data_IF_708821641461
#
_entry.id   IF_708821641461
#
_cell.length_a   1.000
_cell.length_b   1.000
_cell.length_c   1.000
_cell.angle_alpha   90.00
_cell.angle_beta   90.00
_cell.angle_gamma   90.00
#
_symmetry.space_group_name_H-M   'P 1'
#
loop_
_entity.id
_entity.type
_entity.pdbx_description
1 polymer ?
2 non-polymer ?
3 non-polymer ?
4 non-polymer ?
5 non-polymer ?
6 water ?
#
# COMPACT_ATOMS: atom_id res chain seq x y z
N UNK A 1 -4.47 18.01 -0.32
CA UNK A 1 -3.06 17.50 -0.08
C UNK A 1 -2.29 17.16 -1.37
N UNK A 2 -1.04 16.67 -1.23
CA UNK A 2 -0.20 16.46 -2.44
C UNK A 2 -0.71 15.33 -3.32
N UNK A 3 -0.50 15.44 -4.64
CA UNK A 3 -0.77 14.37 -5.58
C UNK A 3 0.40 14.23 -6.53
N UNK A 4 0.55 13.07 -7.10
CA UNK A 4 1.56 12.91 -8.18
C UNK A 4 1.10 13.69 -9.42
N UNK A 5 1.99 14.41 -10.03
CA UNK A 5 1.66 15.26 -11.21
C UNK A 5 2.20 14.62 -12.50
N UNK A 6 2.23 13.32 -12.54
CA UNK A 6 2.66 12.59 -13.72
C UNK A 6 1.89 11.27 -13.71
N UNK A 7 1.83 10.59 -14.86
CA UNK A 7 1.04 9.34 -15.03
C UNK A 7 1.80 8.06 -14.91
N UNK A 8 3.09 8.07 -15.22
CA UNK A 8 3.96 6.93 -15.05
C UNK A 8 4.63 6.99 -13.67
N UNK A 9 4.25 6.03 -12.79
CA UNK A 9 4.76 5.92 -11.44
C UNK A 9 5.50 4.59 -11.30
N UNK A 10 6.66 4.63 -10.66
CA UNK A 10 7.49 3.49 -10.42
C UNK A 10 7.47 3.10 -8.94
N UNK A 11 7.63 1.82 -8.69
CA UNK A 11 7.83 1.26 -7.42
C UNK A 11 8.97 0.31 -7.43
N UNK A 12 9.53 0.12 -6.24
CA UNK A 12 10.61 -0.82 -6.02
C UNK A 12 10.43 -1.53 -4.68
N UNK A 13 10.55 -2.83 -4.73
CA UNK A 13 10.49 -3.59 -3.46
C UNK A 13 11.87 -3.65 -2.84
N UNK A 14 12.04 -2.93 -1.76
CA UNK A 14 13.37 -2.75 -1.17
C UNK A 14 13.91 -4.05 -0.60
N UNK A 15 13.04 -4.78 0.09
CA UNK A 15 13.37 -6.03 0.74
C UNK A 15 12.06 -6.81 0.88
N UNK A 16 12.19 -8.08 1.17
CA UNK A 16 11.08 -9.01 1.16
C UNK A 16 10.92 -9.65 2.53
N UNK A 17 9.68 -9.67 3.01
CA UNK A 17 9.33 -10.42 4.19
C UNK A 17 9.65 -11.87 4.05
N UNK A 18 10.20 -12.48 5.12
CA UNK A 18 10.44 -13.91 5.08
C UNK A 18 9.15 -14.69 5.36
N UNK A 19 8.05 -13.96 5.54
CA UNK A 19 6.74 -14.52 5.84
C UNK A 19 6.11 -15.21 4.64
N UNK A 20 6.53 -14.80 3.45
CA UNK A 20 5.89 -15.21 2.25
C UNK A 20 6.91 -15.64 1.19
N UNK A 21 6.41 -16.38 0.19
CA UNK A 21 7.21 -16.67 -1.01
C UNK A 21 7.45 -15.36 -1.75
N UNK A 22 8.64 -15.22 -2.31
CA UNK A 22 8.95 -14.01 -3.07
C UNK A 22 7.95 -13.69 -4.13
N UNK A 23 7.60 -14.71 -4.97
CA UNK A 23 6.68 -14.52 -6.04
C UNK A 23 5.29 -13.97 -5.53
N UNK A 24 4.91 -14.39 -4.35
CA UNK A 24 3.62 -13.96 -3.76
C UNK A 24 3.66 -12.55 -3.25
N UNK A 25 4.84 -12.12 -2.74
CA UNK A 25 5.04 -10.68 -2.45
C UNK A 25 4.87 -9.85 -3.71
N UNK A 26 5.57 -10.23 -4.78
CA UNK A 26 5.51 -9.54 -6.07
C UNK A 26 4.09 -9.46 -6.57
N UNK A 27 3.41 -10.56 -6.43
CA UNK A 27 2.03 -10.64 -6.95
C UNK A 27 1.06 -9.83 -6.17
N UNK A 28 1.14 -9.88 -4.86
CA UNK A 28 0.24 -9.10 -4.03
C UNK A 28 0.40 -7.62 -4.29
N UNK A 29 1.64 -7.16 -4.36
CA UNK A 29 1.89 -5.72 -4.56
C UNK A 29 1.45 -5.30 -5.92
N UNK A 30 1.76 -6.12 -6.93
CA UNK A 30 1.33 -5.80 -8.24
C UNK A 30 -0.19 -5.70 -8.38
N UNK A 31 -0.94 -6.64 -7.82
CA UNK A 31 -2.36 -6.59 -7.85
C UNK A 31 -2.92 -5.42 -7.07
N UNK A 32 -2.24 -5.03 -6.01
CA UNK A 32 -2.69 -3.85 -5.24
C UNK A 32 -2.51 -2.56 -6.00
N UNK A 33 -1.41 -2.43 -6.77
CA UNK A 33 -1.31 -1.25 -7.63
C UNK A 33 -2.41 -1.29 -8.71
N UNK A 34 -2.69 -2.48 -9.26
CA UNK A 34 -3.74 -2.61 -10.31
C UNK A 34 -5.08 -2.11 -9.86
N UNK A 35 -5.42 -2.37 -8.58
CA UNK A 35 -6.70 -1.85 -8.04
C UNK A 35 -6.84 -0.34 -8.33
N UNK A 36 -5.73 0.38 -8.16
CA UNK A 36 -5.71 1.83 -8.36
C UNK A 36 -5.53 2.26 -9.77
N UNK A 37 -4.72 1.53 -10.54
CA UNK A 37 -4.59 1.89 -11.92
C UNK A 37 -5.92 1.60 -12.64
N UNK A 38 -6.77 0.68 -12.14
CA UNK A 38 -8.04 0.40 -12.77
C UNK A 38 -8.98 1.58 -12.80
N UNK A 39 -8.84 2.53 -11.86
CA UNK A 39 -9.76 3.65 -11.73
C UNK A 39 -9.13 5.02 -11.86
N UNK A 40 -7.94 5.05 -12.41
CA UNK A 40 -7.20 6.31 -12.62
C UNK A 40 -6.48 6.24 -13.94
N UNK A 41 -5.93 7.38 -14.38
CA UNK A 41 -4.98 7.34 -15.53
C UNK A 41 -3.56 6.85 -15.21
N UNK A 42 -3.28 6.48 -13.96
CA UNK A 42 -1.96 6.14 -13.55
C UNK A 42 -1.51 4.76 -14.11
N UNK A 43 -0.21 4.67 -14.37
CA UNK A 43 0.44 3.41 -14.73
C UNK A 43 1.56 3.12 -13.76
N UNK A 44 1.69 1.89 -13.27
CA UNK A 44 2.72 1.52 -12.33
C UNK A 44 3.66 0.50 -12.89
N UNK A 45 4.96 0.71 -12.69
CA UNK A 45 6.02 -0.22 -13.18
C UNK A 45 6.98 -0.51 -12.03
N UNK A 46 7.32 -1.77 -11.91
CA UNK A 46 8.25 -2.22 -10.91
C UNK A 46 9.66 -2.05 -11.44
N UNK A 47 10.51 -1.43 -10.67
CA UNK A 47 11.95 -1.36 -11.03
C UNK A 47 12.77 -2.05 -10.00
N UNK A 48 13.93 -2.50 -10.41
CA UNK A 48 14.77 -3.34 -9.59
C UNK A 48 16.04 -2.65 -9.08
N UNK A 49 16.33 -1.45 -9.58
CA UNK A 49 17.49 -0.65 -9.21
C UNK A 49 17.15 0.79 -9.32
N UNK A 50 17.82 1.61 -8.54
CA UNK A 50 17.67 3.02 -8.57
C UNK A 50 16.51 3.52 -7.79
N UNK A 51 16.23 4.80 -7.96
CA UNK A 51 15.22 5.51 -7.16
C UNK A 51 13.90 5.19 -7.82
N UNK A 52 12.94 4.77 -7.03
CA UNK A 52 11.58 4.57 -7.47
C UNK A 52 10.82 5.67 -6.83
N UNK A 53 9.59 5.93 -7.31
CA UNK A 53 8.73 6.86 -6.65
C UNK A 53 8.27 6.28 -5.32
N UNK A 54 7.82 5.04 -5.38
CA UNK A 54 7.26 4.39 -4.21
C UNK A 54 8.14 3.25 -3.82
N UNK A 55 8.87 3.39 -2.73
CA UNK A 55 9.72 2.32 -2.21
C UNK A 55 8.92 1.52 -1.15
N UNK A 56 8.85 0.22 -1.40
CA UNK A 56 8.12 -0.73 -0.54
C UNK A 56 9.12 -1.42 0.36
N UNK A 57 8.98 -1.17 1.67
CA UNK A 57 9.87 -1.65 2.70
C UNK A 57 9.13 -2.52 3.70
N UNK A 58 9.77 -3.63 4.10
CA UNK A 58 9.40 -4.32 5.30
C UNK A 58 10.43 -4.05 6.38
N UNK A 59 9.98 -3.61 7.55
CA UNK A 59 10.82 -3.15 8.66
C UNK A 59 10.07 -3.25 10.00
N UNK A 60 10.86 -3.37 11.07
CA UNK A 60 10.26 -3.47 12.43
C UNK A 60 10.78 -2.38 13.33
N UNK A 61 10.01 -2.05 14.36
CA UNK A 61 10.44 -1.04 15.31
C UNK A 61 10.85 0.27 14.70
N UNK A 62 11.93 0.84 15.24
CA UNK A 62 12.43 2.10 14.71
C UNK A 62 13.15 1.76 13.45
N UNK A 63 12.77 2.43 12.34
CA UNK A 63 13.35 2.07 11.02
C UNK A 63 13.70 3.31 10.17
N UNK A 64 14.03 4.40 10.83
CA UNK A 64 14.69 5.50 10.15
C UNK A 64 13.77 6.66 9.74
N UNK A 65 12.51 6.61 10.14
CA UNK A 65 11.65 7.71 9.90
C UNK A 65 11.01 8.09 11.21
N UNK A 66 10.10 8.97 11.22
CA UNK A 66 9.68 9.37 12.57
C UNK A 66 8.45 8.56 12.97
N UNK A 67 8.24 7.39 12.33
CA UNK A 67 6.98 6.67 12.49
C UNK A 67 7.28 5.20 12.92
N UNK A 68 7.83 5.03 14.11
CA UNK A 68 8.23 3.67 14.59
C UNK A 68 7.05 2.69 14.64
N UNK A 69 7.35 1.47 14.29
CA UNK A 69 6.41 0.40 14.48
C UNK A 69 6.40 -0.14 15.93
N UNK A 70 5.35 -0.91 16.20
CA UNK A 70 4.93 -1.20 17.55
C UNK A 70 4.90 -2.71 17.89
N UNK A 71 5.66 -3.55 17.16
CA UNK A 71 5.56 -4.97 17.43
C UNK A 71 4.29 -5.56 16.78
N UNK A 72 4.05 -6.80 17.06
CA UNK A 72 2.95 -7.50 16.46
C UNK A 72 1.64 -6.83 16.83
N UNK A 73 0.71 -6.68 15.89
CA UNK A 73 -0.59 -6.05 16.19
C UNK A 73 -0.53 -4.56 16.00
N UNK A 74 -1.60 -3.90 16.42
CA UNK A 74 -1.66 -2.50 16.34
C UNK A 74 -1.44 -1.97 14.89
N UNK A 75 -0.48 -1.08 14.74
CA UNK A 75 -0.21 -0.49 13.44
C UNK A 75 0.42 -1.60 12.57
N UNK A 76 -0.21 -1.84 11.41
CA UNK A 76 0.28 -2.87 10.48
C UNK A 76 1.25 -2.33 9.42
N UNK A 77 1.06 -1.07 9.06
CA UNK A 77 1.81 -0.48 7.94
C UNK A 77 1.55 1.01 7.96
N UNK A 78 2.38 1.78 7.25
CA UNK A 78 2.08 3.19 7.03
C UNK A 78 2.78 3.62 5.76
N UNK A 79 2.26 4.71 5.20
CA UNK A 79 2.81 5.20 3.95
C UNK A 79 2.74 6.74 3.91
N UNK A 80 3.64 7.28 3.12
CA UNK A 80 3.76 8.71 2.95
C UNK A 80 3.09 9.17 1.68
N UNK A 81 2.45 10.31 1.77
CA UNK A 81 1.76 10.91 0.62
C UNK A 81 2.74 11.31 -0.46
N UNK A 82 2.25 11.65 -1.66
CA UNK A 82 3.09 12.05 -2.82
C UNK A 82 4.11 13.10 -2.47
N UNK A 83 5.33 12.87 -2.90
CA UNK A 83 6.42 13.79 -2.60
C UNK A 83 7.74 13.14 -3.02
N UNK A 84 8.79 13.96 -3.09
CA UNK A 84 10.10 13.42 -3.44
C UNK A 84 10.67 12.67 -2.20
N UNK A 85 11.71 11.90 -2.42
CA UNK A 85 12.42 11.24 -1.29
C UNK A 85 11.51 10.18 -0.64
N UNK A 86 11.27 10.31 0.65
CA UNK A 86 10.42 9.37 1.37
C UNK A 86 8.93 9.51 0.97
N UNK A 87 8.58 10.59 0.30
CA UNK A 87 7.25 10.75 -0.19
C UNK A 87 6.85 9.55 -1.05
N UNK A 88 5.60 9.09 -0.87
CA UNK A 88 5.15 7.95 -1.55
C UNK A 88 5.47 6.58 -0.97
N UNK A 89 6.45 6.49 -0.12
CA UNK A 89 7.01 5.22 0.31
C UNK A 89 6.03 4.51 1.25
N UNK A 90 5.98 3.22 1.12
CA UNK A 90 5.09 2.36 1.90
C UNK A 90 5.90 1.36 2.70
N UNK A 91 5.64 1.35 3.99
CA UNK A 91 6.36 0.54 4.99
C UNK A 91 5.39 -0.45 5.65
N UNK A 92 5.79 -1.70 5.75
CA UNK A 92 4.97 -2.75 6.33
C UNK A 92 5.71 -3.35 7.52
N UNK A 93 5.01 -3.45 8.64
CA UNK A 93 5.60 -3.94 9.88
C UNK A 93 5.94 -5.39 9.79
N UNK A 94 7.22 -5.70 9.83
CA UNK A 94 7.70 -7.08 9.81
C UNK A 94 7.28 -7.91 11.03
N UNK A 95 6.93 -7.25 12.15
CA UNK A 95 6.38 -7.97 13.29
C UNK A 95 4.96 -8.52 13.09
N UNK A 96 4.30 -8.18 11.96
CA UNK A 96 3.11 -8.89 11.56
C UNK A 96 3.54 -10.11 10.74
N UNK A 97 2.60 -11.05 10.59
CA UNK A 97 2.81 -12.24 9.75
C UNK A 97 1.99 -12.06 8.49
N UNK A 98 2.68 -11.71 7.42
CA UNK A 98 2.06 -11.38 6.14
C UNK A 98 1.70 -12.65 5.40
N UNK A 99 0.52 -12.66 4.78
CA UNK A 99 0.05 -13.81 4.03
C UNK A 99 -0.75 -13.50 2.74
N UNK A 100 -0.90 -14.51 1.90
CA UNK A 100 -1.76 -14.49 0.74
C UNK A 100 -3.25 -14.68 1.07
N UNK A 101 -3.58 -15.15 2.28
CA UNK A 101 -4.92 -15.53 2.60
C UNK A 101 -5.36 -14.86 3.91
N UNK A 102 -6.17 -15.54 4.74
CA UNK A 102 -6.66 -14.94 6.01
C UNK A 102 -5.86 -15.25 7.26
N UNK A 103 -4.91 -16.19 7.19
CA UNK A 103 -4.11 -16.64 8.36
C UNK A 103 -3.35 -15.70 9.31
N UNK A 104 -2.94 -14.60 8.83
CA UNK A 104 -2.11 -13.67 9.57
C UNK A 104 -2.77 -12.37 9.07
N UNK A 105 -1.96 -11.47 8.51
CA UNK A 105 -2.39 -10.21 7.92
C UNK A 105 -2.20 -10.22 6.41
N UNK A 106 -3.28 -10.03 5.66
CA UNK A 106 -3.27 -10.16 4.21
C UNK A 106 -2.49 -8.96 3.58
N UNK A 107 -1.38 -9.28 2.94
CA UNK A 107 -0.55 -8.30 2.31
C UNK A 107 -1.28 -7.50 1.23
N UNK A 108 -2.07 -8.17 0.42
CA UNK A 108 -2.78 -7.52 -0.68
C UNK A 108 -3.65 -6.43 -0.15
N UNK A 109 -4.53 -6.77 0.75
CA UNK A 109 -5.49 -5.75 1.25
C UNK A 109 -4.81 -4.56 1.91
N UNK A 110 -3.83 -4.86 2.75
CA UNK A 110 -3.06 -3.88 3.43
C UNK A 110 -2.34 -2.99 2.40
N UNK A 111 -1.75 -3.61 1.35
CA UNK A 111 -1.11 -2.85 0.35
C UNK A 111 -2.02 -1.98 -0.44
N UNK A 112 -3.26 -2.40 -0.69
CA UNK A 112 -4.20 -1.55 -1.37
C UNK A 112 -4.41 -0.26 -0.55
N UNK A 113 -4.64 -0.41 0.74
CA UNK A 113 -4.85 0.72 1.63
C UNK A 113 -3.61 1.63 1.67
N UNK A 114 -2.43 1.06 1.82
CA UNK A 114 -1.17 1.87 1.89
C UNK A 114 -0.88 2.58 0.63
N UNK A 115 -1.12 1.92 -0.53
CA UNK A 115 -0.91 2.58 -1.80
C UNK A 115 -1.89 3.69 -1.98
N UNK A 116 -3.10 3.54 -1.43
CA UNK A 116 -3.96 4.70 -1.44
C UNK A 116 -3.38 5.90 -0.75
N UNK A 117 -2.78 5.71 0.43
CA UNK A 117 -2.02 6.81 1.08
C UNK A 117 -0.90 7.31 0.18
N UNK A 118 -0.15 6.39 -0.41
CA UNK A 118 0.95 6.75 -1.32
C UNK A 118 0.50 7.64 -2.46
N UNK A 119 -0.73 7.48 -2.85
CA UNK A 119 -1.32 8.29 -3.94
C UNK A 119 -1.94 9.59 -3.42
N UNK A 120 -2.15 9.70 -2.11
CA UNK A 120 -2.67 10.96 -1.57
C UNK A 120 -3.94 10.90 -0.77
N UNK A 121 -4.51 9.71 -0.67
CA UNK A 121 -5.75 9.52 0.07
C UNK A 121 -5.54 9.44 1.58
N UNK A 122 -6.51 9.96 2.30
CA UNK A 122 -6.52 9.90 3.76
C UNK A 122 -7.49 8.78 4.10
N UNK A 123 -7.85 8.68 5.38
CA UNK A 123 -8.75 7.64 5.84
C UNK A 123 -10.24 7.96 5.60
N UNK A 124 -11.00 6.91 5.38
CA UNK A 124 -12.45 7.07 5.25
C UNK A 124 -13.15 6.68 6.53
N UNK A 125 -14.29 7.30 6.83
CA UNK A 125 -15.12 6.83 7.95
C UNK A 125 -16.04 5.70 7.59
N UNK A 126 -16.11 5.31 6.32
CA UNK A 126 -17.04 4.28 5.83
C UNK A 126 -16.39 2.91 6.02
N UNK A 127 -16.99 2.07 6.89
CA UNK A 127 -16.44 0.73 7.14
C UNK A 127 -16.33 -0.12 5.88
N UNK A 128 -17.11 0.21 4.86
CA UNK A 128 -16.99 -0.54 3.55
C UNK A 128 -15.78 -0.13 2.68
N UNK A 129 -15.08 0.94 3.01
CA UNK A 129 -14.00 1.46 2.17
C UNK A 129 -12.69 0.77 2.51
N UNK A 130 -11.89 0.53 1.49
CA UNK A 130 -10.53 0.05 1.73
C UNK A 130 -9.65 1.05 2.55
N UNK A 131 -9.96 2.37 2.43
CA UNK A 131 -9.25 3.36 3.20
C UNK A 131 -9.82 3.55 4.60
N UNK A 132 -10.73 2.71 5.05
CA UNK A 132 -11.08 2.65 6.51
C UNK A 132 -9.89 2.20 7.27
N UNK A 133 -9.64 2.77 8.45
CA UNK A 133 -8.37 2.50 9.22
C UNK A 133 -8.24 1.08 9.74
N UNK A 134 -9.31 0.33 9.88
CA UNK A 134 -9.19 -0.92 10.60
C UNK A 134 -9.13 -2.13 9.68
N UNK A 135 -8.18 -3.00 9.96
CA UNK A 135 -8.02 -4.19 9.13
C UNK A 135 -9.15 -5.16 9.32
N UNK A 136 -9.78 -5.61 8.22
CA UNK A 136 -10.71 -6.72 8.27
C UNK A 136 -10.52 -7.53 7.02
N UNK A 137 -10.32 -8.83 7.19
CA UNK A 137 -10.09 -9.69 6.04
C UNK A 137 -11.37 -9.77 5.21
N UNK A 138 -11.24 -9.68 3.90
CA UNK A 138 -12.28 -10.09 2.94
C UNK A 138 -11.59 -10.92 1.87
N UNK A 139 -12.31 -11.90 1.35
CA UNK A 139 -11.78 -12.74 0.27
C UNK A 139 -11.21 -11.89 -0.89
N UNK A 140 -9.98 -12.21 -1.22
CA UNK A 140 -9.21 -11.33 -2.08
C UNK A 140 -9.68 -11.34 -3.57
N UNK A 141 -10.63 -12.24 -3.90
CA UNK A 141 -11.44 -12.23 -5.13
C UNK A 141 -12.81 -11.52 -5.04
N UNK A 142 -13.36 -11.49 -3.85
CA UNK A 142 -14.54 -10.70 -3.54
C UNK A 142 -14.30 -9.16 -3.35
N UNK A 143 -13.03 -8.77 -3.18
CA UNK A 143 -12.67 -7.43 -2.84
C UNK A 143 -13.08 -6.49 -3.96
N UNK A 144 -13.72 -5.37 -3.62
CA UNK A 144 -13.93 -4.24 -4.57
C UNK A 144 -13.68 -2.96 -3.84
N UNK A 145 -13.12 -1.96 -4.55
CA UNK A 145 -13.19 -0.62 -3.98
C UNK A 145 -14.57 -0.25 -3.65
N UNK A 146 -14.81 0.48 -2.56
CA UNK A 146 -16.09 1.07 -2.30
C UNK A 146 -16.32 2.29 -3.21
N UNK A 147 -17.58 2.72 -3.30
CA UNK A 147 -17.92 3.92 -4.00
C UNK A 147 -17.14 5.07 -3.44
N UNK A 148 -17.03 5.11 -2.12
CA UNK A 148 -16.27 6.16 -1.39
C UNK A 148 -14.78 6.18 -1.78
N UNK A 149 -14.17 5.02 -1.87
CA UNK A 149 -12.77 4.97 -2.40
C UNK A 149 -12.65 5.54 -3.83
N UNK A 150 -13.53 5.10 -4.71
CA UNK A 150 -13.53 5.55 -6.11
C UNK A 150 -13.74 7.06 -6.21
N UNK A 151 -14.70 7.62 -5.45
CA UNK A 151 -14.87 9.09 -5.39
C UNK A 151 -13.61 9.82 -4.92
N UNK A 152 -13.02 9.31 -3.83
CA UNK A 152 -11.76 9.85 -3.27
C UNK A 152 -10.64 9.89 -4.29
N UNK A 153 -10.36 8.74 -4.92
CA UNK A 153 -9.25 8.71 -5.84
C UNK A 153 -9.50 9.55 -7.08
N UNK A 154 -10.73 9.48 -7.59
CA UNK A 154 -11.08 10.27 -8.82
C UNK A 154 -11.13 11.76 -8.52
N UNK A 155 -11.36 12.12 -7.28
CA UNK A 155 -11.27 13.52 -6.87
C UNK A 155 -9.80 13.98 -6.91
N UNK A 156 -8.84 13.06 -6.77
CA UNK A 156 -7.43 13.41 -6.88
C UNK A 156 -6.84 13.31 -8.30
N UNK A 157 -7.24 12.29 -9.06
CA UNK A 157 -6.66 12.00 -10.39
C UNK A 157 -7.88 11.94 -11.37
N UNK A 158 -7.63 12.02 -12.63
CA UNK A 158 -8.74 11.71 -13.57
C UNK A 158 -10.07 12.50 -13.62
X LIG B 1 -4.03 4.10 6.85
X LIG C 1 8.17 3.88 8.24
X LIG D 1 9.51 8.00 -2.64
X LIG E 1 6.86 -11.10 9.76
X LIG F 1 2.49 -3.63 14.43
X LIG G 1 -1.82 3.39 10.59
X LIG G 1 -2.40 3.41 9.17
X LIG G 1 -3.58 3.74 8.86
X LIG G 1 -1.61 3.04 8.19
X LIG G 1 -2.11 3.08 6.93
X LIG H 1 -6.05 -3.36 5.96
X LIG H 1 -7.11 -3.41 5.10
X LIG H 1 -3.59 -0.01 8.35
X LIG H 1 -2.77 0.12 10.60
X LIG H 1 -4.20 0.10 11.25
X LIG H 1 -4.62 -1.38 11.34
X LIG H 1 -9.19 -4.45 4.45
X LIG H 1 -8.07 -4.60 5.35
X LIG H 1 -5.66 -1.89 6.24
X LIG H 1 -4.53 -1.97 7.25
X LIG H 1 -3.62 -0.78 7.10
X LIG H 1 -2.78 -0.52 9.45
X LIG H 1 -4.22 0.98 8.43
X LIG H 1 -6.67 -2.53 12.60
X LIG H 1 -4.68 -3.30 13.68
X LIG H 1 -5.39 -0.99 13.97
X LIG H 1 -8.13 -1.89 5.48
X LIG H 1 -9.60 -2.75 4.39
X LIG H 1 -5.27 -2.07 12.93
#
# INVERSE_FOLDING_TARGET
GPVWRKHYITYRINNYTPDMNREDVDYAIRKAFQVWSNVTPLKFSKINTGMADILVVFARGAHGDDHAFDGKGGILAHAFGPGSGIGGDAHFDEDEFWTTHSGGTNLFLTAVHEIGHSLGLGHSSDPKAVMFPTYKYVDINTFRLSADDIRGIQSLYG
ZN ZN
ZN ZN
CA CA
CA CA
CA CA
HAE C1 C2 O2 N O
8NT C1 C2 C10 C13 C14 C15 C5 C6 C7 C8 C9 N1 O1 O2 O3 O4 S1 S2 S3
#
